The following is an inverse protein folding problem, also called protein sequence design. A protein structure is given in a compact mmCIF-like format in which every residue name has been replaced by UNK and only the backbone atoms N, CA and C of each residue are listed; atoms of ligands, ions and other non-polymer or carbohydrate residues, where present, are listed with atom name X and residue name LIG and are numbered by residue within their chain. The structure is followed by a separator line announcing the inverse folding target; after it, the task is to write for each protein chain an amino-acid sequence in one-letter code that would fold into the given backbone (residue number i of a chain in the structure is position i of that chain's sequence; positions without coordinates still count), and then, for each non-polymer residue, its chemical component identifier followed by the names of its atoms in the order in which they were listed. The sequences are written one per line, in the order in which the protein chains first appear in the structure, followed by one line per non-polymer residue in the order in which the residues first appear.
data_IF_392263114001
#
_entry.id   IF_392263114001
#
_cell.length_a   1.000
_cell.length_b   1.000
_cell.length_c   1.000
_cell.angle_alpha   90.00
_cell.angle_beta   90.00
_cell.angle_gamma   90.00
#
_symmetry.space_group_name_H-M   'P 1'
#
loop_
_entity.id
_entity.type
_entity.pdbx_description
1 polymer ?
#
# COMPACT_ATOMS: atom_id res chain seq x y z
N UNK A 1 -20.18 -62.74 7.02
CA UNK A 1 -19.89 -61.08 6.50
C UNK A 1 -19.25 -60.99 8.27
N UNK A 2 -17.90 -60.09 7.97
CA UNK A 2 -17.67 -59.99 9.12
C UNK A 2 -17.81 -58.09 8.85
N UNK A 3 -18.16 -57.73 9.92
CA UNK A 3 -18.17 -55.91 9.85
C UNK A 3 -16.76 -55.29 10.25
N UNK A 4 -16.02 -55.37 9.64
CA UNK A 4 -14.30 -55.22 9.69
C UNK A 4 -13.65 -53.69 8.98
N UNK A 5 -14.65 -53.31 8.54
CA UNK A 5 -14.59 -51.83 7.67
C UNK A 5 -15.85 -50.88 7.27
N UNK A 6 -15.92 -50.07 7.35
CA UNK A 6 -17.02 -49.07 7.08
C UNK A 6 -17.42 -49.37 5.38
N UNK A 7 -18.24 -48.65 4.90
CA UNK A 7 -18.93 -48.62 3.76
C UNK A 7 -18.04 -47.43 2.73
N UNK A 8 -18.27 -47.70 1.78
CA UNK A 8 -17.45 -46.31 0.61
C UNK A 8 -18.33 -45.10 1.34
N UNK A 9 -17.32 -44.20 1.85
CA UNK A 9 -17.71 -42.84 2.11
C UNK A 9 -17.86 -42.59 3.75
N UNK A 10 -17.12 -43.36 4.52
CA UNK A 10 -17.02 -43.34 5.50
C UNK A 10 -15.73 -44.03 5.90
N UNK A 11 -15.63 -43.49 7.09
CA UNK A 11 -14.22 -43.86 7.73
C UNK A 11 -14.28 -44.59 9.61
N UNK A 12 -12.44 -44.69 9.75
CA UNK A 12 -12.30 -44.80 10.99
C UNK A 12 -13.03 -45.78 11.79
N UNK A 13 -14.11 -46.98 11.67
CA UNK A 13 -13.89 -48.20 12.52
C UNK A 13 -12.88 -48.74 13.24
N UNK A 14 -13.00 -48.54 15.06
CA UNK A 14 -12.14 -49.03 15.58
C UNK A 14 -12.43 -49.79 16.64
N UNK A 15 -11.71 -50.32 17.66
CA UNK A 15 -12.58 -51.57 18.85
C UNK A 15 -12.63 -50.44 19.58
N UNK A 16 -12.41 -49.26 19.83
CA UNK A 16 -13.31 -48.41 20.83
C UNK A 16 -14.49 -47.70 20.38
N UNK A 17 -14.63 -48.11 19.11
CA UNK A 17 -16.06 -47.43 18.34
C UNK A 17 -16.83 -48.38 17.34
N UNK A 18 -16.99 -49.60 17.84
CA UNK A 18 -17.05 -50.55 17.03
C UNK A 18 -18.46 -50.41 16.09
N UNK A 19 -19.70 -49.12 16.35
CA UNK A 19 -20.59 -49.48 15.47
C UNK A 19 -20.58 -47.85 14.66
N UNK A 20 -19.56 -47.30 14.86
CA UNK A 20 -19.08 -45.75 14.54
C UNK A 20 -18.58 -45.71 13.26
N UNK A 21 -19.35 -45.43 11.86
CA UNK A 21 -18.67 -44.90 11.12
C UNK A 21 -18.88 -43.92 11.12
N UNK A 22 -17.76 -43.02 10.71
CA UNK A 22 -17.62 -41.25 10.41
C UNK A 22 -17.83 -41.42 8.90
N UNK A 23 -18.49 -40.29 8.13
CA UNK A 23 -18.59 -39.75 7.24
C UNK A 23 -17.26 -39.28 6.79
N UNK A 24 -16.66 -39.28 5.33
CA UNK A 24 -15.28 -38.90 5.31
C UNK A 24 -15.00 -37.48 4.94
N UNK A 25 -16.26 -36.64 4.66
CA UNK A 25 -16.15 -35.42 4.30
C UNK A 25 -15.46 -34.80 3.68
N UNK A 26 -14.77 -35.29 2.92
CA UNK A 26 -13.83 -34.80 1.44
C UNK A 26 -14.15 -33.53 0.84
N UNK A 27 -13.30 -32.54 0.48
CA UNK A 27 -13.30 -31.26 0.24
C UNK A 27 -14.04 -31.14 -1.64
N UNK A 28 -15.39 -31.05 -1.96
CA UNK A 28 -15.61 -31.36 -3.66
C UNK A 28 -14.64 -30.52 -4.41
N UNK A 29 -14.11 -29.61 -4.23
CA UNK A 29 -13.40 -28.73 -4.72
C UNK A 29 -11.54 -28.95 -4.91
N UNK A 30 -11.37 -29.35 -3.64
CA UNK A 30 -9.98 -30.40 -3.68
C UNK A 30 -10.11 -31.85 -3.95
N UNK A 31 -11.05 -32.14 -3.89
CA UNK A 31 -10.99 -33.67 -4.04
C UNK A 31 -11.36 -34.34 -5.36
N UNK A 32 -10.75 -35.70 -6.36
CA UNK A 32 -11.62 -36.16 -7.33
C UNK A 32 -12.96 -36.75 -6.92
N UNK A 33 -13.07 -37.24 -5.89
CA UNK A 33 -14.39 -37.87 -5.53
C UNK A 33 -14.53 -37.33 -3.80
N UNK A 34 -15.93 -37.66 -3.80
CA UNK A 34 -16.06 -37.82 -2.24
C UNK A 34 -16.08 -39.40 -1.06
N UNK A 35 -15.25 -40.09 -1.97
CA UNK A 35 -14.89 -41.24 -1.05
C UNK A 35 -13.18 -41.16 -0.43
N UNK A 36 -12.97 -41.73 0.71
CA UNK A 36 -12.08 -41.78 1.39
C UNK A 36 -11.21 -43.60 1.28
N UNK A 37 -9.99 -43.29 2.16
CA UNK A 37 -9.88 -44.56 2.25
C UNK A 37 -10.38 -45.04 3.48
N UNK A 38 -10.94 -46.41 3.73
CA UNK A 38 -11.84 -46.79 5.09
C UNK A 38 -11.05 -46.86 5.95
N UNK A 39 -9.65 -47.10 6.15
CA UNK A 39 -8.95 -47.30 7.43
C UNK A 39 -8.05 -45.95 7.74
N UNK A 40 -7.80 -45.14 6.36
CA UNK A 40 -6.65 -44.14 7.02
C UNK A 40 -7.45 -42.49 6.65
N UNK A 41 -8.41 -42.56 6.42
CA UNK A 41 -9.59 -41.63 5.98
C UNK A 41 -9.38 -41.00 5.00
N UNK A 42 -7.94 -41.24 4.20
CA UNK A 42 -7.66 -39.92 3.11
C UNK A 42 -8.28 -39.84 2.05
N UNK A 43 -8.71 -38.70 1.85
CA UNK A 43 -9.47 -38.47 0.40
C UNK A 43 -8.16 -38.42 -0.62
N UNK A 44 -8.56 -38.82 -2.11
CA UNK A 44 -8.05 -38.80 -3.16
C UNK A 44 -8.11 -37.06 -3.48
N UNK A 45 -6.82 -36.09 -3.09
CA UNK A 45 -6.52 -35.29 -3.78
C UNK A 45 -6.32 -34.90 -4.91
N UNK A 46 -7.33 -33.66 -5.93
CA UNK A 46 -6.88 -33.50 -6.73
C UNK A 46 -5.13 -32.79 -7.14
N UNK A 47 -4.33 -32.85 -8.22
CA UNK A 47 -3.29 -32.29 -8.30
C UNK A 47 -2.48 -30.84 -7.67
N UNK A 48 -1.90 -30.93 -6.52
CA UNK A 48 -1.23 -29.73 -5.82
C UNK A 48 -2.59 -29.38 -4.78
N UNK A 49 -3.49 -29.89 -4.34
CA UNK A 49 -4.12 -30.31 -3.05
C UNK A 49 -3.68 -31.13 -2.23
N UNK A 50 -3.49 -31.31 -0.66
CA UNK A 50 -3.35 -31.58 -0.09
C UNK A 50 -4.16 -32.06 1.28
N UNK A 51 -3.63 -32.06 2.46
CA UNK A 51 -4.79 -32.42 3.94
C UNK A 51 -5.52 -33.88 3.67
N UNK A 52 -6.26 -34.33 4.25
CA UNK A 52 -6.94 -35.65 5.21
C UNK A 52 -8.07 -35.47 4.08
N UNK A 53 -8.74 -34.00 4.07
CA UNK A 53 -9.61 -33.72 3.08
C UNK A 53 -9.98 -33.18 2.06
N UNK A 54 -7.97 -33.23 1.58
CA UNK A 54 -8.16 -32.60 0.05
C UNK A 54 -8.72 -30.87 0.66
N UNK A 55 -8.47 -30.05 1.43
CA UNK A 55 -9.14 -29.10 1.81
C UNK A 55 -7.94 -27.56 2.06
N UNK A 56 -6.41 -28.00 2.04
CA UNK A 56 -5.35 -27.29 2.28
C UNK A 56 -4.33 -27.41 0.72
N UNK A 57 -3.94 -26.10 1.08
CA UNK A 57 -3.21 -25.96 -0.29
C UNK A 57 -1.66 -26.01 0.48
N UNK A 58 -0.49 -26.05 -0.51
CA UNK A 58 0.65 -26.35 -0.33
C UNK A 58 0.96 -24.76 0.29
N UNK A 59 2.11 -24.58 1.16
CA UNK A 59 2.67 -23.67 1.88
C UNK A 59 2.79 -22.68 0.73
N UNK A 60 3.02 -21.14 0.67
CA UNK A 60 3.30 -20.39 -0.65
C UNK A 60 2.30 -20.35 -1.36
N UNK A 61 0.66 -20.80 -1.13
CA UNK A 61 0.10 -21.17 -2.07
C UNK A 61 -1.31 -20.79 -0.88
N UNK A 62 -2.66 -20.16 -2.01
CA UNK A 62 -3.78 -20.12 -1.00
C UNK A 62 -4.81 -20.67 -1.81
N UNK A 63 -5.97 -21.40 -1.00
CA UNK A 63 -6.94 -22.05 -1.66
C UNK A 63 -7.41 -22.69 -1.06
N UNK A 64 -8.19 -24.53 -1.46
CA UNK A 64 -8.57 -24.51 -2.55
C UNK A 64 -9.87 -23.30 -3.29
N UNK A 65 -9.53 -22.74 -4.31
CA UNK A 65 -11.20 -22.30 -4.91
C UNK A 65 -11.77 -23.66 -5.60
N UNK A 66 -13.12 -22.62 -5.90
CA UNK A 66 -14.38 -23.40 -6.75
C UNK A 66 -13.86 -24.07 -7.88
N UNK A 67 -12.94 -23.76 -8.15
CA UNK A 67 -11.93 -24.55 -9.29
C UNK A 67 -11.18 -25.84 -9.18
N UNK A 68 -10.89 -25.94 -7.75
CA UNK A 68 -9.82 -26.77 -7.36
C UNK A 68 -8.40 -26.73 -7.69
N UNK A 69 -8.34 -25.10 -7.74
CA UNK A 69 -6.73 -25.54 -7.97
C UNK A 69 -6.33 -24.64 -6.96
N UNK A 70 -5.28 -24.07 -6.74
CA UNK A 70 -4.07 -23.22 -5.49
C UNK A 70 -3.69 -22.13 -6.14
N UNK A 71 -3.80 -21.44 -5.95
CA UNK A 71 -3.19 -19.91 -5.85
C UNK A 71 -2.02 -19.71 -5.50
N UNK A 72 -1.07 -19.28 -6.20
CA UNK A 72 -0.05 -18.54 -5.65
C UNK A 72 0.01 -17.20 -4.86
N UNK A 73 0.46 -16.87 -3.78
CA UNK A 73 0.44 -15.78 -2.54
C UNK A 73 1.09 -14.76 -3.22
N UNK A 74 2.32 -14.99 -4.15
CA UNK A 74 2.56 -14.03 -4.30
C UNK A 74 2.65 -12.53 -3.91
N UNK A 75 3.41 -12.94 -2.57
CA UNK A 75 3.83 -11.44 -1.67
C UNK A 75 5.06 -10.94 -2.59
N UNK A 76 4.97 -9.09 -2.13
CA UNK A 76 5.71 -8.70 -2.50
C UNK A 76 7.09 -9.08 -1.40
N UNK A 77 8.00 -9.18 -2.31
CA UNK A 77 9.04 -9.27 -0.91
C UNK A 77 9.46 -7.82 -0.04
N UNK A 78 9.39 -6.63 -1.31
CA UNK A 78 9.58 -5.39 -0.22
C UNK A 78 8.59 -4.93 0.71
N UNK A 79 7.07 -5.86 0.93
CA UNK A 79 6.86 -5.06 1.58
C UNK A 79 6.45 -6.19 2.90
N UNK A 80 6.66 -7.58 2.72
CA UNK A 80 6.30 -8.45 3.89
C UNK A 80 7.22 -8.70 5.10
N UNK A 81 6.92 -9.50 6.19
CA UNK A 81 7.57 -9.35 7.32
C UNK A 81 8.97 -10.73 6.43
N UNK A 82 9.90 -10.49 6.80
CA UNK A 82 10.67 -11.77 5.99
C UNK A 82 10.13 -13.26 6.66
N UNK A 83 10.23 -14.14 6.00
CA UNK A 83 10.18 -15.53 6.25
C UNK A 83 8.21 -15.69 6.83
N UNK A 84 7.30 -15.09 6.61
CA UNK A 84 6.00 -15.12 6.45
C UNK A 84 5.45 -15.67 5.26
N UNK A 85 4.41 -16.70 5.52
CA UNK A 85 3.91 -17.52 4.58
C UNK A 85 2.56 -16.92 4.47
N UNK A 86 1.75 -16.50 3.43
CA UNK A 86 0.33 -15.98 3.24
C UNK A 86 -0.74 -17.11 3.75
N UNK A 87 -1.76 -16.08 4.62
CA UNK A 87 -2.88 -17.11 4.69
C UNK A 87 -3.73 -17.84 3.82
N UNK A 88 -3.93 -19.11 4.26
CA UNK A 88 -4.05 -20.84 3.29
C UNK A 88 -5.50 -20.34 2.61
N UNK A 89 -6.27 -19.87 3.24
CA UNK A 89 -7.90 -19.45 2.60
C UNK A 89 -7.83 -17.96 2.04
N UNK A 90 -7.30 -16.98 2.68
CA UNK A 90 -7.42 -15.74 1.82
C UNK A 90 -6.51 -15.61 1.02
N UNK A 91 -5.13 -15.84 1.03
CA UNK A 91 -3.99 -15.67 0.47
C UNK A 91 -3.14 -14.08 0.51
N UNK A 92 -3.63 -13.82 1.67
CA UNK A 92 -3.12 -12.11 2.34
C UNK A 92 -1.85 -12.70 3.00
N UNK A 93 -0.89 -11.80 2.29
CA UNK A 93 0.58 -11.81 2.87
C UNK A 93 0.70 -10.78 4.66
N UNK A 94 1.45 -11.20 5.12
CA UNK A 94 1.73 -10.83 6.79
C UNK A 94 2.78 -9.24 6.40
N UNK A 95 1.98 -7.90 5.93
CA UNK A 95 2.42 -6.68 5.35
C UNK A 95 3.18 -5.77 6.71
N UNK A 96 4.93 -5.70 6.40
CA UNK A 96 4.93 -4.16 7.27
C UNK A 96 4.45 -3.28 7.50
N UNK A 97 5.18 -2.94 8.96
CA UNK A 97 4.32 -1.64 9.03
C UNK A 97 4.42 -0.53 7.64
N UNK A 98 2.81 0.42 7.54
CA UNK A 98 3.02 0.88 6.62
C UNK A 98 3.00 0.45 5.19
N UNK A 99 2.71 -0.75 4.54
CA UNK A 99 2.49 -1.60 3.96
C UNK A 99 1.27 -2.23 3.57
N UNK A 100 0.27 -2.27 3.07
CA UNK A 100 -0.94 -2.80 2.37
C UNK A 100 -0.92 -3.46 1.16
N UNK A 101 -2.41 -3.77 0.94
CA UNK A 101 -2.72 -4.83 -0.04
C UNK A 101 -2.74 -6.14 0.22
N UNK A 102 -3.21 -7.16 -0.57
CA UNK A 102 -3.02 -8.90 -0.28
C UNK A 102 -1.68 -9.60 -0.67
N UNK A 103 -0.53 -9.07 -1.34
CA UNK A 103 0.50 -8.77 -1.82
C UNK A 103 1.57 -8.30 -1.03
N UNK A 104 0.79 -7.38 -0.25
CA UNK A 104 1.96 -6.25 0.38
C UNK A 104 2.57 -5.37 -0.49
N UNK A 105 1.83 -5.19 -1.49
CA UNK A 105 2.51 -3.86 -3.09
C UNK A 105 2.68 -2.75 -2.62
N UNK A 106 1.58 -2.52 -2.06
CA UNK A 106 1.39 -1.27 -2.09
C UNK A 106 1.88 -0.32 -0.72
N UNK A 107 1.89 1.13 -0.52
CA UNK A 107 1.74 1.93 0.59
C UNK A 107 0.77 2.33 1.32
N UNK A 108 0.73 2.44 2.47
CA UNK A 108 -0.64 2.59 3.51
C UNK A 108 -1.12 4.22 2.76
N UNK A 109 -2.50 4.53 3.10
CA UNK A 109 -2.51 6.32 3.11
C UNK A 109 -1.81 6.94 3.65
N UNK A 110 -1.08 8.19 3.18
CA UNK A 110 0.11 8.78 3.45
C UNK A 110 1.36 8.27 3.92
N UNK A 111 1.84 7.58 3.32
CA UNK A 111 2.83 6.79 3.00
C UNK A 111 3.14 6.82 1.53
N UNK A 112 4.27 6.71 0.91
CA UNK A 112 5.38 7.05 -0.61
C UNK A 112 6.68 6.19 -0.51
N UNK A 113 6.65 5.62 -1.70
CA UNK A 113 7.65 4.83 -2.25
C UNK A 113 8.23 3.38 -1.13
N UNK A 114 7.80 2.13 -1.62
CA UNK A 114 7.81 1.23 -1.13
C UNK A 114 9.17 0.57 -2.06
N UNK A 115 10.22 0.97 -0.97
CA UNK A 115 11.97 0.63 -1.11
C UNK A 115 11.91 -1.09 -1.09
N UNK A 116 13.24 -0.87 -2.24
CA UNK A 116 13.81 -2.33 -1.90
C UNK A 116 15.09 -2.63 -1.62
N UNK A 117 15.59 -3.00 -0.24
CA UNK A 117 16.27 -3.31 0.30
C UNK A 117 16.41 -2.48 1.80
N UNK A 118 17.63 -1.88 2.25
CA UNK A 118 18.08 -1.66 3.62
C UNK A 118 16.84 -0.50 3.77
N UNK A 119 16.44 0.49 2.35
CA UNK A 119 15.19 1.16 2.99
C UNK A 119 14.00 0.66 3.28
N UNK A 120 13.96 -0.42 4.33
CA UNK A 120 12.89 -0.99 4.15
C UNK A 120 11.47 -1.18 4.29
N UNK A 121 11.44 0.29 4.54
CA UNK A 121 9.79 0.88 4.54
C UNK A 121 9.40 1.91 3.71
N UNK A 122 8.05 2.28 3.56
CA UNK A 122 7.65 2.94 2.61
C UNK A 122 7.70 4.64 3.61
N UNK A 123 7.59 5.48 3.00
CA UNK A 123 8.22 6.96 3.93
C UNK A 123 6.86 7.82 4.08
N UNK A 124 6.84 8.15 4.92
CA UNK A 124 5.71 9.03 5.36
C UNK A 124 5.34 10.17 4.50
N UNK A 125 4.36 10.45 3.96
CA UNK A 125 3.74 11.91 3.42
C UNK A 125 3.91 13.33 4.36
N UNK A 126 4.61 14.06 4.24
CA UNK A 126 5.11 15.87 4.82
C UNK A 126 4.01 16.65 4.10
N UNK A 127 3.15 16.61 3.73
CA UNK A 127 2.66 17.71 3.27
C UNK A 127 2.70 18.72 4.15
N UNK A 128 2.74 19.76 3.40
CA UNK A 128 2.62 21.83 4.46
C UNK A 128 1.06 21.71 4.43
N UNK A 129 0.27 21.68 5.40
CA UNK A 129 -1.44 22.00 5.69
C UNK A 129 -1.33 23.55 4.78
N UNK A 130 -0.08 24.26 5.12
CA UNK A 130 -0.81 25.15 4.52
C UNK A 130 -0.79 25.94 3.02
N UNK A 131 0.30 24.80 2.10
CA UNK A 131 0.66 24.73 0.87
C UNK A 131 -0.31 23.66 0.09
N UNK A 132 -0.79 22.94 0.73
CA UNK A 132 -1.77 21.63 -0.26
C UNK A 132 -3.44 22.04 -0.31
N UNK A 133 -3.80 21.94 -1.04
CA UNK A 133 -5.33 22.09 -1.46
C UNK A 133 -6.09 21.52 -0.39
N UNK A 134 -7.34 22.19 -0.26
CA UNK A 134 -8.37 21.55 1.45
C UNK A 134 -8.29 20.32 0.98
N UNK A 135 -8.08 19.32 1.87
CA UNK A 135 -8.66 17.60 1.54
C UNK A 135 -7.76 17.12 1.23
N UNK A 136 -6.43 17.18 0.48
CA UNK A 136 -5.39 16.69 -0.11
C UNK A 136 -4.32 16.47 0.84
N UNK A 137 -4.67 16.13 1.99
CA UNK A 137 -3.42 16.06 3.24
C UNK A 137 -2.59 14.51 2.92
N UNK A 138 -3.30 13.70 1.40
CA UNK A 138 -2.52 12.17 1.34
C UNK A 138 -1.35 12.78 0.02
N UNK A 139 -0.33 12.34 -0.19
CA UNK A 139 0.75 12.72 -0.98
C UNK A 139 0.79 11.26 -2.17
N UNK A 140 0.45 11.25 -3.39
CA UNK A 140 1.01 10.74 -4.19
C UNK A 140 2.03 9.11 -3.96
N UNK A 141 1.39 7.77 -3.79
CA UNK A 141 1.99 7.08 -3.24
C UNK A 141 3.37 6.26 -3.99
N UNK A 142 3.76 6.97 -5.49
CA UNK A 142 5.23 6.56 -6.27
C UNK A 142 6.12 7.85 -5.72
N UNK A 143 5.41 8.97 -5.94
CA UNK A 143 6.41 10.10 -5.86
C UNK A 143 6.73 10.42 -4.93
N UNK A 144 5.79 10.72 -3.65
CA UNK A 144 5.23 11.20 -2.74
C UNK A 144 4.87 12.64 -2.67
N UNK A 145 4.68 13.33 -3.95
CA UNK A 145 4.33 14.83 -4.50
C UNK A 145 2.74 15.14 -4.19
N UNK A 146 2.74 16.03 -2.86
CA UNK A 146 2.02 16.48 -2.18
C UNK A 146 0.75 17.09 -3.33
N UNK A 147 -0.40 17.62 -3.15
CA UNK A 147 -1.07 18.38 -4.16
C UNK A 147 -1.28 19.79 -4.04
N UNK A 148 -0.56 20.53 -4.44
CA UNK A 148 0.13 22.01 -3.77
C UNK A 148 -1.14 23.15 -4.37
N UNK A 149 -1.52 23.85 -3.54
CA UNK A 149 -2.16 25.42 -4.08
C UNK A 149 -1.32 26.02 -5.22
N UNK A 150 -2.20 26.56 -5.77
CA UNK A 150 -1.86 27.68 -6.72
C UNK A 150 -1.07 28.69 -6.31
N UNK A 151 0.12 28.58 -6.77
CA UNK A 151 1.05 29.36 -6.35
C UNK A 151 2.54 28.71 -5.28
N UNK A 152 2.57 27.76 -5.25
CA UNK A 152 3.05 27.14 -3.97
C UNK A 152 3.51 25.50 -4.83
N UNK A 153 4.94 25.27 -4.56
CA UNK A 153 5.85 24.07 -5.09
C UNK A 153 6.96 23.62 -3.77
N UNK A 154 7.13 22.09 -4.82
CA UNK A 154 8.03 21.55 -3.99
C UNK A 154 7.20 20.57 -3.63
N UNK A 155 7.82 18.86 -2.90
CA UNK A 155 7.31 17.85 -2.58
C UNK A 155 6.06 17.81 -1.60
N UNK A 156 7.04 18.34 -0.62
CA UNK A 156 5.73 18.94 0.71
C UNK A 156 4.79 20.03 -0.01
N UNK A 157 5.08 20.71 -0.93
CA UNK A 157 3.95 22.02 -1.10
C UNK A 157 4.38 23.25 0.29
N UNK A 158 5.43 23.55 0.76
CA UNK A 158 6.48 23.88 1.22
C UNK A 158 7.15 25.31 1.40
N UNK A 159 6.69 25.63 0.15
CA UNK A 159 7.62 26.74 -0.83
C UNK A 159 6.71 27.83 -2.15
N UNK A 160 6.93 29.19 -1.84
CA UNK A 160 6.19 29.92 -2.89
C UNK A 160 6.83 29.28 -4.34
N UNK A 161 6.06 29.28 -5.18
CA UNK A 161 6.42 29.23 -6.97
C UNK A 161 7.32 30.84 -7.16
N UNK A 162 8.20 30.45 -7.92
CA UNK A 162 8.78 31.16 -8.40
C UNK A 162 8.20 32.66 -8.56
N UNK A 163 8.50 34.01 -8.13
CA UNK A 163 7.57 35.50 -8.15
C UNK A 163 6.45 35.58 -7.35
N UNK A 164 6.81 34.64 -6.47
CA UNK A 164 5.36 34.82 -5.27
C UNK A 164 6.48 34.90 -3.52
N UNK A 165 6.16 34.54 -2.62
CA UNK A 165 6.12 34.83 -1.35
C UNK A 165 5.27 34.86 -0.49
N UNK A 166 5.64 34.31 0.96
CA UNK A 166 4.60 34.97 2.25
C UNK A 166 4.12 33.22 2.29
N UNK A 167 4.22 32.19 2.29
CA UNK A 167 3.69 30.98 2.63
C UNK A 167 2.62 31.28 3.94
N UNK A 168 1.39 31.24 3.59
CA UNK A 168 0.49 31.80 5.32
C UNK A 168 -1.20 31.30 5.02
N UNK A 169 -1.55 30.72 6.20
CA UNK A 169 -2.30 30.08 6.21
C UNK A 169 -3.66 31.36 6.18
N UNK A 170 -3.42 32.46 6.58
CA UNK A 170 -4.27 33.64 5.75
C UNK A 170 -4.99 34.04 4.86
N UNK A 171 -4.88 33.10 3.82
CA UNK A 171 -5.25 33.36 2.51
C UNK A 171 -6.25 31.65 2.85
N UNK A 172 -7.35 32.07 2.03
CA UNK A 172 -8.00 30.96 1.81
C UNK A 172 -7.84 30.24 0.41
N UNK A 173 -7.95 31.51 -0.41
CA UNK A 173 -7.52 31.00 -1.91
C UNK A 173 -6.04 30.69 -2.37
N UNK A 174 -4.95 31.56 -2.12
CA UNK A 174 -3.91 31.60 -2.42
C UNK A 174 -2.91 31.32 -1.39
N UNK A 175 -1.91 30.10 -1.63
CA UNK A 175 -0.96 30.13 0.21
C UNK A 175 -0.27 31.16 -0.15
N UNK A 176 0.38 31.67 -1.30
CA UNK A 176 1.42 33.03 -1.45
C UNK A 176 1.11 34.10 -1.90
N UNK A 177 1.62 34.76 -1.60
CA UNK A 177 1.46 36.52 -2.64
C UNK A 177 2.05 37.13 -3.40
N UNK A 178 1.52 37.25 -4.64
CA UNK A 178 2.57 38.00 -6.01
C UNK A 178 3.12 38.43 -5.62
N UNK A 179 4.46 38.89 -6.16
CA UNK A 179 6.04 39.80 -5.58
C UNK A 179 5.22 41.23 -6.72
N UNK A 180 5.46 41.68 -6.40
CA UNK A 180 5.05 43.57 -7.14
C UNK A 180 6.35 44.19 -7.44
N UNK A 181 7.55 43.06 -8.32
CA UNK A 181 8.41 43.87 -8.37
C UNK A 181 8.30 44.84 -9.12
N UNK A 182 9.00 46.30 -9.32
CA UNK A 182 8.97 47.10 -10.67
C UNK A 182 10.42 47.06 -11.48
N UNK A 183 9.37 47.23 -12.69
CA UNK A 183 10.26 46.12 -13.91
C UNK A 183 11.72 47.20 -14.26
N UNK A 184 11.64 48.43 -13.87
CA UNK A 184 12.86 49.27 -14.20
C UNK A 184 13.75 49.11 -12.96
N UNK A 185 12.88 49.52 -11.64
CA UNK A 185 14.31 49.41 -10.27
C UNK A 185 14.69 47.81 -10.10
N UNK A 186 14.31 46.64 -11.04
CA UNK A 186 14.66 45.25 -10.25
C UNK A 186 15.62 44.67 -11.66
N UNK A 187 16.65 44.25 -11.23
CA UNK A 187 17.71 43.53 -11.63
C UNK A 187 16.77 42.51 -13.00
N UNK A 188 17.05 42.26 -14.40
CA UNK A 188 16.50 41.51 -14.50
C UNK A 188 16.94 39.94 -14.56
N UNK A 189 15.84 39.15 -14.52
CA UNK A 189 15.90 37.76 -14.12
C UNK A 189 16.34 37.29 -13.12
N UNK A 190 16.11 38.31 -12.14
CA UNK A 190 15.96 38.09 -10.67
C UNK A 190 14.41 37.78 -10.23
N UNK A 191 14.28 36.59 -8.95
CA UNK A 191 13.27 36.37 -8.20
C UNK A 191 13.18 37.15 -7.17
N UNK A 192 12.18 37.83 -6.51
CA UNK A 192 11.85 37.87 -5.51
C UNK A 192 12.57 36.50 -4.08
N UNK A 193 12.41 37.51 -3.21
CA UNK A 193 13.41 36.75 -1.91
C UNK A 193 11.44 35.77 -1.69
N UNK A 194 11.69 34.47 -1.16
CA UNK A 194 10.30 33.69 -1.27
C UNK A 194 9.14 34.02 0.23
N UNK A 195 10.10 34.12 1.20
CA UNK A 195 9.65 34.72 2.31
C UNK A 195 9.16 35.90 3.00
N UNK A 196 10.21 36.75 2.38
CA UNK A 196 9.78 38.38 2.59
C UNK A 196 9.51 39.46 1.15
N UNK A 197 9.55 38.77 0.56
CA UNK A 197 9.09 39.35 -1.00
C UNK A 197 10.12 40.63 -1.44
N UNK A 198 11.05 40.52 -1.02
CA UNK A 198 12.00 41.33 -1.19
C UNK A 198 12.30 41.47 -2.37
N UNK A 199 13.02 41.95 -3.51
CA UNK A 199 12.98 42.27 -4.98
C UNK A 199 14.31 42.54 -4.86
N UNK A 200 14.79 42.19 -5.82
CA UNK A 200 16.70 42.30 -6.22
C UNK A 200 16.78 43.89 -7.07
N UNK A 201 17.07 45.04 -6.45
CA UNK A 201 16.79 45.75 -6.62
C UNK A 201 18.41 46.50 -7.37
N UNK A 202 18.06 47.02 -8.45
CA UNK A 202 18.64 47.87 -9.44
C UNK A 202 19.71 49.01 -7.99
N UNK A 203 21.41 49.35 -8.89
CA UNK A 203 22.39 50.02 -7.84
C UNK A 203 21.69 51.17 -6.93
N UNK A 204 20.38 51.67 -8.21
CA UNK A 204 19.90 53.15 -7.59
C UNK A 204 18.32 52.76 -6.93
N UNK A 205 17.84 51.92 -6.32
CA UNK A 205 16.39 51.70 -5.93
C UNK A 205 16.64 51.12 -4.50
N UNK A 206 15.52 51.18 -3.84
CA UNK A 206 14.70 50.90 -3.06
C UNK A 206 13.95 50.54 -2.43
N UNK A 207 13.46 50.11 -1.37
CA UNK A 207 12.16 49.29 -0.96
C UNK A 207 11.86 47.94 -1.27
N UNK A 208 11.09 47.21 -0.74
CA UNK A 208 10.42 45.74 -0.93
C UNK A 208 10.39 45.81 -2.51
N UNK A 209 9.66 46.53 -3.60
CA UNK A 209 9.36 46.38 -4.64
C UNK A 209 10.69 47.16 -5.47
N UNK A 210 11.16 47.45 -5.12
CA UNK A 210 12.33 47.81 -6.27
C UNK A 210 11.62 49.61 -6.71
N UNK A 211 10.32 50.11 -6.56
CA UNK A 211 9.84 51.23 -6.84
C UNK A 211 10.47 52.88 -6.15
N UNK A 212 10.99 52.85 -5.39
CA UNK A 212 11.58 54.26 -4.75
C UNK A 212 13.06 54.16 -5.23
N UNK A 213 13.73 55.15 -5.72
CA UNK A 213 14.79 55.67 -5.80
C UNK A 213 15.90 55.71 -4.23
N UNK A 214 16.90 55.67 -4.47
CA UNK A 214 17.89 55.76 -3.32
C UNK A 214 18.45 56.88 -3.28
N UNK A 215 18.05 58.22 -2.24
CA UNK A 215 18.62 59.52 -1.94
C UNK A 215 19.95 60.08 -2.73
#
# INVERSE_FOLDING_TARGET
LTCDRCNYGFKFLNRTNPDGCEPCGCDPDGSLHQFCDPFSGQCECKKGIQGLLCDTCPPGTYGPRMDGVCVSCNCSAAGIVSGSVCHPVTGQCACRSHVEGRRCDSCRDGWYKLGLGDSLSCQPCHCDPWGIVQGSALCDEESGQCLCKNGVEGLRCNRCSAHMYNLSSANETHACLPCNCDLVGTLAGTVCDPDSGQCVCAPMHQARDCSTCKP
#
